data_IF_652379075915
#
_entry.id   IF_652379075915
#
_cell.length_a   1.000
_cell.length_b   1.000
_cell.length_c   1.000
_cell.angle_alpha   90.00
_cell.angle_beta   90.00
_cell.angle_gamma   90.00
#
_symmetry.space_group_name_H-M   'P 1'
#
loop_
_entity.id
_entity.type
_entity.pdbx_description
1 polymer ?
#
# COMPACT_ATOMS: atom_id res chain seq x y z
N UNK A 1 -25.47 -6.73 3.44
CA UNK A 1 -24.38 -7.25 2.48
C UNK A 1 -22.94 -6.56 4.07
N UNK A 2 -21.93 -7.55 4.58
CA UNK A 2 -21.07 -6.64 4.95
C UNK A 2 -20.12 -6.12 3.89
N UNK A 3 -19.37 -4.78 4.16
CA UNK A 3 -18.75 -4.63 2.77
C UNK A 3 -17.48 -4.16 3.85
N UNK A 4 -15.91 -4.57 2.87
CA UNK A 4 -14.84 -4.01 3.80
C UNK A 4 -13.90 -3.16 2.57
N UNK A 5 -13.66 -1.84 3.05
CA UNK A 5 -12.44 -1.02 2.14
C UNK A 5 -11.42 -1.87 2.55
N UNK A 6 -10.67 -2.36 1.52
CA UNK A 6 -9.61 -2.86 1.19
C UNK A 6 -8.09 -2.05 1.04
N UNK A 7 -8.89 -0.30 0.65
CA UNK A 7 -7.40 0.47 0.65
C UNK A 7 -8.21 1.35 1.05
N UNK A 8 -7.43 2.29 1.95
CA UNK A 8 -7.85 3.73 2.29
C UNK A 8 -6.20 3.72 3.22
N UNK A 9 -5.94 5.58 3.01
CA UNK A 9 -5.02 6.24 3.76
C UNK A 9 -5.53 6.95 4.72
N UNK A 10 -4.77 6.73 5.86
CA UNK A 10 -4.99 7.85 7.30
C UNK A 10 -3.64 8.13 7.44
N UNK A 11 -3.68 9.47 7.52
CA UNK A 11 -2.33 10.50 7.85
C UNK A 11 -2.93 10.47 9.08
N UNK A 12 -1.38 11.61 9.53
CA UNK A 12 -1.31 12.10 10.89
C UNK A 12 -0.56 13.26 10.79
N UNK A 13 -0.99 13.81 9.79
CA UNK A 13 -0.50 14.93 9.40
C UNK A 13 -1.40 16.26 9.08
N UNK A 14 -1.81 17.70 9.58
CA UNK A 14 -2.58 18.66 9.43
C UNK A 14 -2.79 18.61 7.93
N UNK A 15 -1.46 18.94 7.33
CA UNK A 15 -1.84 19.03 5.78
C UNK A 15 -2.53 18.34 5.05
N UNK A 16 -3.06 16.73 5.35
CA UNK A 16 -4.04 15.39 4.90
C UNK A 16 -5.41 16.27 5.03
N UNK A 17 -5.92 16.42 6.93
CA UNK A 17 -6.91 17.21 7.30
C UNK A 17 -7.29 18.18 6.29
N UNK A 18 -6.67 18.90 5.79
CA UNK A 18 -6.97 20.02 4.23
C UNK A 18 -7.21 19.46 3.35
N UNK A 19 -6.34 18.76 2.79
CA UNK A 19 -6.80 18.08 1.79
C UNK A 19 -8.08 17.32 1.70
N UNK A 20 -8.31 16.93 2.76
CA UNK A 20 -10.05 15.72 2.93
C UNK A 20 -10.53 17.07 2.89
N UNK A 21 -10.34 17.86 3.99
CA UNK A 21 -11.96 18.65 3.74
C UNK A 21 -11.88 19.08 2.09
N UNK A 22 -11.09 19.26 1.60
CA UNK A 22 -11.53 20.11 -0.24
C UNK A 22 -12.47 19.08 -0.88
N UNK A 23 -11.98 17.99 -0.47
CA UNK A 23 -13.33 16.82 -1.13
C UNK A 23 -14.36 16.56 0.03
N UNK A 24 -14.37 17.62 0.91
CA UNK A 24 -15.78 17.07 1.90
C UNK A 24 -15.29 15.94 2.77
N UNK A 25 -14.36 15.47 3.30
CA UNK A 25 -14.09 14.88 4.20
C UNK A 25 -13.47 15.29 5.21
N UNK A 26 -12.96 14.42 6.50
CA UNK A 26 -12.49 14.71 7.58
C UNK A 26 -11.56 13.61 7.81
N UNK A 27 -9.99 13.62 7.76
CA UNK A 27 -8.85 12.52 7.97
C UNK A 27 -9.04 12.42 9.40
N UNK A 28 -10.16 11.72 10.20
CA UNK A 28 -10.28 11.27 11.40
C UNK A 28 -11.23 10.12 11.85
N UNK A 29 -10.17 9.15 12.54
CA UNK A 29 -11.48 8.13 13.04
C UNK A 29 -12.78 8.37 13.05
N UNK A 30 -12.96 9.43 14.21
CA UNK A 30 -14.35 9.82 13.98
C UNK A 30 -15.68 9.52 12.98
N UNK A 31 -15.19 10.61 12.06
CA UNK A 31 -15.58 10.73 11.00
C UNK A 31 -15.70 9.32 9.82
N UNK A 32 -14.65 8.76 9.97
CA UNK A 32 -14.58 7.39 9.29
C UNK A 32 -15.54 6.55 9.41
N UNK A 33 -15.53 6.03 11.21
CA UNK A 33 -16.47 5.53 11.99
C UNK A 33 -18.12 5.83 11.55
N UNK A 34 -18.22 7.24 11.04
CA UNK A 34 -19.96 7.45 11.03
C UNK A 34 -19.77 7.20 9.56
N UNK A 35 -19.47 7.65 8.57
CA UNK A 35 -18.91 7.00 7.26
C UNK A 35 -19.64 5.86 6.81
N UNK A 36 -18.89 4.87 7.49
CA UNK A 36 -18.35 3.36 7.38
C UNK A 36 -19.96 2.84 7.86
N UNK A 37 -20.09 3.68 9.21
CA UNK A 37 -22.10 3.48 9.37
C UNK A 37 -23.03 3.45 8.51
N UNK A 38 -22.86 4.83 7.86
CA UNK A 38 -24.01 5.30 7.12
C UNK A 38 -23.82 3.89 5.67
N UNK A 39 -22.27 3.80 5.10
CA UNK A 39 -22.35 2.80 4.25
C UNK A 39 -22.19 0.87 4.64
N UNK A 40 -22.65 1.24 5.66
CA UNK A 40 -22.37 -0.35 5.83
C UNK A 40 -20.98 -1.21 5.26
N UNK A 41 -19.68 -0.30 5.75
CA UNK A 41 -18.75 -1.05 5.71
C UNK A 41 -18.54 -1.08 6.77
N UNK A 42 -17.74 -2.53 7.03
CA UNK A 42 -17.67 -3.38 8.56
C UNK A 42 -16.28 -2.84 9.07
N UNK A 43 -15.46 -2.68 7.94
CA UNK A 43 -13.68 -2.75 8.17
C UNK A 43 -13.26 -2.17 7.31
N UNK A 44 -12.20 -1.51 7.40
CA UNK A 44 -11.01 -0.80 6.54
C UNK A 44 -9.45 -1.18 6.43
N UNK A 45 -9.00 -1.36 5.71
CA UNK A 45 -7.57 -2.07 5.73
C UNK A 45 -6.42 -0.51 4.99
N UNK A 46 -6.07 -0.17 6.21
CA UNK A 46 -4.89 1.51 5.89
C UNK A 46 -3.68 0.63 5.28
N UNK A 47 -3.50 1.48 4.06
CA UNK A 47 -1.95 1.31 3.35
C UNK A 47 -1.11 2.52 4.30
N UNK A 48 -0.07 1.83 4.69
CA UNK A 48 1.04 2.44 5.37
C UNK A 48 1.79 3.15 4.65
N UNK A 49 2.32 4.48 4.58
CA UNK A 49 3.13 4.67 3.89
C UNK A 49 3.86 5.85 4.35
N UNK A 50 4.22 5.76 5.85
CA UNK A 50 5.62 7.04 6.50
C UNK A 50 6.49 5.93 7.09
N UNK A 51 6.18 5.03 8.63
CA UNK A 51 7.01 4.72 9.24
C UNK A 51 6.86 3.44 9.82
N UNK A 52 8.31 2.60 10.22
CA UNK A 52 8.16 1.40 9.98
C UNK A 52 7.86 1.31 12.07
N UNK A 53 7.64 2.82 12.32
CA UNK A 53 7.43 2.69 14.01
C UNK A 53 6.00 1.67 14.46
N UNK A 54 6.02 0.89 15.47
CA UNK A 54 4.84 0.31 15.55
C UNK A 54 3.49 1.01 16.52
N UNK A 55 3.76 2.01 16.94
CA UNK A 55 3.26 2.63 17.86
C UNK A 55 2.44 3.58 16.47
N UNK A 56 2.83 4.29 15.62
CA UNK A 56 2.30 4.40 14.49
C UNK A 56 1.17 3.98 13.99
N UNK A 57 1.21 2.76 13.82
CA UNK A 57 0.09 1.22 13.57
C UNK A 57 -0.54 1.23 14.46
N UNK A 58 -1.10 1.28 15.66
CA UNK A 58 -2.25 1.64 16.84
C UNK A 58 -3.55 1.92 16.34
N UNK A 59 -4.06 1.71 15.01
CA UNK A 59 -5.38 1.78 14.87
C UNK A 59 -6.36 1.27 15.96
N UNK A 60 -7.74 1.83 16.34
CA UNK A 60 -8.86 0.64 16.92
C UNK A 60 -9.13 -0.44 15.64
N UNK A 61 -8.70 -1.14 16.77
CA UNK A 61 -9.31 -2.64 15.73
C UNK A 61 -10.21 -3.42 15.63
N UNK A 62 -11.47 -2.14 16.26
CA UNK A 62 -12.34 -2.20 15.89
C UNK A 62 -13.49 -2.31 14.43
N UNK A 63 -12.38 -1.02 13.70
CA UNK A 63 -12.67 -0.54 12.80
C UNK A 63 -11.51 -0.51 11.41
N UNK A 64 -9.98 -1.11 11.94
CA UNK A 64 -8.99 -1.19 11.02
C UNK A 64 -8.22 -2.25 11.22
N UNK A 65 -7.65 -2.99 9.83
CA UNK A 65 -6.19 -3.47 9.95
C UNK A 65 -5.50 -2.37 9.28
N UNK A 66 -4.06 -2.75 8.94
CA UNK A 66 -3.24 -2.20 7.98
C UNK A 66 -2.21 -3.09 7.32
N UNK A 67 -1.65 -2.76 6.47
CA UNK A 67 -0.31 -3.09 5.85
C UNK A 67 0.74 -2.38 5.99
N UNK A 68 1.86 -2.47 6.52
CA UNK A 68 2.86 -1.68 7.27
C UNK A 68 3.99 -1.69 5.47
N UNK A 69 3.69 -0.25 5.37
CA UNK A 69 4.02 0.47 4.14
C UNK A 69 5.56 0.99 4.09
N UNK A 70 6.58 0.79 3.12
CA UNK A 70 7.66 1.46 2.86
C UNK A 70 7.84 2.37 1.95
N UNK A 71 7.40 3.48 2.65
CA UNK A 71 7.64 5.05 1.29
C UNK A 71 9.00 5.11 1.43
N UNK A 72 9.11 6.44 0.34
CA UNK A 72 10.16 7.31 0.16
C UNK A 72 10.87 8.23 1.47
N UNK A 73 9.82 8.32 2.45
CA UNK A 73 10.43 8.88 4.05
C UNK A 73 11.33 8.17 4.75
N UNK A 74 11.15 6.70 4.17
CA UNK A 74 12.38 5.75 4.51
C UNK A 74 13.49 5.87 3.93
N UNK A 75 13.67 6.40 3.29
CA UNK A 75 14.85 6.74 2.47
C UNK A 75 15.43 8.15 2.51
N UNK A 76 15.28 8.70 3.30
CA UNK A 76 15.82 10.24 3.47
C UNK A 76 16.71 10.86 2.92
N UNK A 77 18.00 9.94 3.37
CA UNK A 77 18.99 10.19 2.73
C UNK A 77 19.75 10.14 1.82
N UNK A 78 19.25 8.97 0.93
CA UNK A 78 19.68 8.82 -0.59
C UNK A 78 20.07 7.37 -0.61
N UNK A 79 20.34 6.60 0.80
CA UNK A 79 20.28 5.52 1.05
C UNK A 79 19.14 4.98 0.69
N UNK A 80 19.59 3.04 -0.37
CA UNK A 80 18.72 2.74 -0.23
C UNK A 80 18.61 1.39 0.70
N UNK A 81 19.41 2.08 2.06
CA UNK A 81 19.68 0.90 3.13
C UNK A 81 18.28 1.05 4.11
N UNK A 82 17.58 0.39 4.40
CA UNK A 82 17.00 0.97 5.51
C UNK A 82 17.54 -0.03 6.48
N UNK A 83 18.33 -0.02 7.69
CA UNK A 83 18.62 -0.84 8.83
C UNK A 83 17.44 -1.48 9.39
N UNK A 84 17.69 -3.20 9.68
CA UNK A 84 16.78 -4.00 10.31
C UNK A 84 15.66 -4.12 9.63
N UNK A 85 15.50 -3.62 8.09
CA UNK A 85 14.32 -3.44 7.68
C UNK A 85 13.68 -4.63 8.09
N UNK A 86 14.31 -5.75 7.71
CA UNK A 86 13.49 -7.49 7.98
C UNK A 86 12.42 -7.15 8.79
N UNK A 87 13.64 -7.39 10.14
CA UNK A 87 13.19 -7.50 11.49
C UNK A 87 12.15 -6.59 11.93
N UNK A 88 12.16 -5.38 11.57
CA UNK A 88 11.23 -4.21 11.45
C UNK A 88 9.66 -4.45 11.01
N UNK A 89 9.96 -5.15 9.65
CA UNK A 89 8.56 -5.73 9.17
C UNK A 89 7.88 -6.24 9.43
N UNK A 90 8.73 -7.88 10.29
CA UNK A 90 8.41 -9.05 10.63
C UNK A 90 7.59 -8.37 12.23
N UNK A 91 8.35 -7.53 13.19
CA UNK A 91 7.84 -6.81 13.82
C UNK A 91 5.99 -6.76 13.74
N UNK A 92 6.31 -6.06 12.76
CA UNK A 92 4.22 -5.76 12.18
C UNK A 92 3.67 -6.92 11.73
N UNK A 93 4.48 -7.69 11.32
CA UNK A 93 3.57 -9.10 10.40
C UNK A 93 3.06 -9.95 11.90
N UNK A 94 3.82 -9.90 12.85
CA UNK A 94 3.72 -10.72 14.07
C UNK A 94 2.08 -10.06 14.87
N UNK A 95 2.00 -9.16 14.46
CA UNK A 95 0.46 -8.60 14.85
C UNK A 95 -1.00 -8.76 14.70
N UNK A 96 -1.66 -9.24 15.01
CA UNK A 96 -3.13 -9.25 14.77
C UNK A 96 -3.87 -8.80 13.24
N UNK A 97 -3.49 -7.20 13.72
CA UNK A 97 -4.21 -6.51 13.08
C UNK A 97 -3.54 -5.45 11.67
N UNK A 98 -2.03 -6.34 11.62
CA UNK A 98 -1.20 -6.02 10.19
C UNK A 98 -1.66 -7.56 9.19
N UNK A 99 -2.43 -6.89 8.46
CA UNK A 99 -2.61 -7.49 7.34
C UNK A 99 -1.97 -7.80 6.04
N UNK A 100 -0.55 -7.05 5.77
CA UNK A 100 0.12 -7.24 5.10
C UNK A 100 1.60 -5.87 5.02
N UNK A 101 1.82 -6.20 3.77
CA UNK A 101 3.15 -5.31 3.20
C UNK A 101 2.51 -4.33 2.56
N UNK A 102 2.43 -3.15 2.46
CA UNK A 102 2.99 -2.49 1.52
C UNK A 102 3.83 -1.44 0.61
N UNK A 103 4.10 -1.89 -0.58
CA UNK A 103 4.96 -1.24 -1.35
C UNK A 103 4.60 0.42 -2.34
N UNK A 104 5.23 0.46 -2.61
CA UNK A 104 5.82 1.74 -3.23
C UNK A 104 6.66 2.05 -4.41
N UNK A 105 6.85 1.13 -5.28
CA UNK A 105 8.52 1.35 -6.56
C UNK A 105 8.14 2.69 -6.80
N UNK A 106 7.51 3.14 -7.63
CA UNK A 106 7.69 4.22 -8.35
C UNK A 106 7.46 5.67 -7.31
N UNK A 107 7.42 5.82 -6.42
CA UNK A 107 7.65 6.22 -5.09
C UNK A 107 9.00 6.49 -4.94
N UNK A 108 9.22 5.56 -4.29
CA UNK A 108 10.62 5.12 -3.45
C UNK A 108 11.84 4.90 -4.82
N UNK A 109 11.38 4.93 -6.54
CA UNK A 109 12.14 4.33 -7.17
C UNK A 109 13.28 3.55 -7.18
N UNK A 110 12.55 2.43 -6.66
CA UNK A 110 13.16 1.10 -6.57
C UNK A 110 12.36 0.04 -7.10
N UNK A 111 13.10 -0.74 -7.96
CA UNK A 111 12.54 -2.11 -8.07
C UNK A 111 11.76 -2.70 -7.60
N UNK A 112 10.91 -3.64 -7.99
CA UNK A 112 10.44 -4.65 -7.11
C UNK A 112 11.62 -5.73 -6.93
N UNK A 113 11.89 -6.17 -8.02
CA UNK A 113 13.46 -7.10 -7.90
C UNK A 113 14.51 -6.91 -7.12
N UNK A 114 14.38 -5.25 -6.35
CA UNK A 114 15.80 -4.89 -5.86
C UNK A 114 15.94 -5.85 -4.24
N UNK A 115 17.16 -6.34 -4.01
CA UNK A 115 17.59 -7.06 -3.63
C UNK A 115 16.94 -6.69 -2.15
N UNK A 116 16.75 -5.69 -1.69
CA UNK A 116 15.86 -5.04 -0.46
C UNK A 116 14.69 -5.27 -0.12
N UNK A 117 13.89 -5.72 -1.52
CA UNK A 117 12.74 -6.47 -0.49
C UNK A 117 12.41 -7.82 -0.80
N UNK A 118 13.52 -8.71 -1.31
CA UNK A 118 14.07 -10.01 -1.36
C UNK A 118 13.53 -11.00 0.52
N UNK A 119 13.92 -9.84 1.40
CA UNK A 119 13.34 -10.74 2.68
C UNK A 119 11.94 -10.62 3.18
N UNK A 120 11.16 -9.46 2.20
CA UNK A 120 10.25 -9.03 2.64
C UNK A 120 9.01 -10.04 2.24
N UNK A 121 9.63 -10.14 0.87
CA UNK A 121 8.09 -10.72 -0.02
C UNK A 121 8.47 -12.92 1.18
N UNK A 122 9.81 -12.71 1.38
CA UNK A 122 9.72 -14.57 2.03
C UNK A 122 9.39 -14.73 3.71
N UNK A 123 9.29 -12.97 4.15
CA UNK A 123 8.61 -13.08 5.50
C UNK A 123 6.88 -13.04 5.17
N UNK A 124 6.50 -11.94 4.09
CA UNK A 124 5.10 -12.10 4.07
C UNK A 124 4.25 -13.25 3.47
N UNK A 125 5.51 -14.58 2.77
CA UNK A 125 4.87 -15.91 2.23
C UNK A 125 5.00 -16.70 4.00
N UNK A 126 5.90 -16.46 4.91
CA UNK A 126 5.79 -17.21 5.72
C UNK A 126 4.83 -16.92 6.76
N UNK A 127 4.11 -15.87 6.91
CA UNK A 127 3.10 -15.11 7.47
C UNK A 127 1.65 -15.47 7.26
N UNK A 128 1.63 -15.93 5.78
CA UNK A 128 0.97 -15.61 5.14
C UNK A 128 -0.42 -14.78 4.75
N UNK A 129 0.33 -13.21 4.87
CA UNK A 129 0.14 -12.09 4.65
C UNK A 129 0.67 -11.46 3.20
N UNK A 130 -0.29 -10.63 2.43
CA UNK A 130 0.05 -10.39 1.05
C UNK A 130 0.85 -9.04 1.26
N UNK A 131 1.42 -8.71 -0.11
CA UNK A 131 2.25 -7.79 -0.45
C UNK A 131 1.35 -7.26 -1.58
N UNK A 132 0.83 -5.99 -1.42
CA UNK A 132 0.40 -4.94 -1.87
C UNK A 132 0.91 -3.69 -2.62
N UNK A 133 0.54 -3.98 -3.93
CA UNK A 133 1.66 -3.10 -4.86
C UNK A 133 1.45 -1.91 -5.11
N UNK A 134 1.60 -0.52 -5.24
CA UNK A 134 1.15 0.37 -5.73
C UNK A 134 1.68 0.37 -7.59
N UNK A 135 0.55 0.07 -8.60
CA UNK A 135 0.93 0.19 -9.63
C UNK A 135 -0.13 1.07 -10.46
N UNK A 136 0.65 1.79 -11.74
CA UNK A 136 0.19 2.47 -12.23
C UNK A 136 0.29 4.09 -11.94
N UNK A 137 -0.50 4.75 -12.44
CA UNK A 137 0.02 6.32 -12.10
C UNK A 137 -0.21 6.53 -10.41
N UNK A 138 1.13 7.34 -10.16
CA UNK A 138 1.50 8.23 -9.13
C UNK A 138 0.60 9.20 -8.87
N UNK A 139 0.64 9.94 -7.76
CA UNK A 139 -0.09 11.28 -6.96
C UNK A 139 1.27 11.96 -7.87
N UNK A 140 2.06 11.28 -7.25
CA UNK A 140 3.48 12.81 -7.52
C UNK A 140 4.87 12.63 -8.63
N UNK A 141 4.39 14.12 -9.43
CA UNK A 141 5.21 14.37 -10.10
C UNK A 141 6.99 13.74 -10.59
N UNK A 142 7.70 13.23 -9.66
CA UNK A 142 8.91 13.06 -9.54
C UNK A 142 8.75 11.48 -9.22
N UNK A 143 7.64 11.04 -9.05
CA UNK A 143 7.75 9.74 -9.18
C UNK A 143 7.56 8.47 -10.84
N UNK A 144 8.22 7.51 -10.61
CA UNK A 144 8.45 6.94 -11.86
C UNK A 144 7.73 5.48 -12.27
N UNK A 145 6.90 6.19 -13.27
CA UNK A 145 6.05 4.89 -13.89
C UNK A 145 6.82 3.76 -14.33
N UNK A 146 7.74 4.09 -14.38
CA UNK A 146 8.70 2.40 -14.69
C UNK A 146 8.96 1.29 -14.28
N UNK A 147 8.73 1.93 -12.46
CA UNK A 147 8.77 1.05 -11.33
C UNK A 147 7.46 0.68 -11.24
N UNK A 148 6.37 1.17 -11.18
CA UNK A 148 4.90 0.99 -11.17
C UNK A 148 4.10 -0.30 -12.34
N UNK A 149 4.84 -0.23 -13.43
CA UNK A 149 4.43 -0.99 -14.42
C UNK A 149 3.95 -2.56 -14.34
N UNK A 150 2.91 -2.82 -14.46
CA UNK A 150 2.49 -4.55 -14.56
C UNK A 150 3.36 -5.23 -14.83
N UNK A 151 4.02 -5.66 -15.83
CA UNK A 151 5.25 -6.67 -16.29
C UNK A 151 6.35 -6.50 -14.64
N UNK A 152 6.37 -5.46 -14.31
CA UNK A 152 7.91 -5.67 -12.92
C UNK A 152 6.98 -6.74 -12.01
N UNK A 153 5.77 -6.13 -11.73
CA UNK A 153 5.14 -7.39 -11.13
C UNK A 153 5.10 -8.59 -11.53
N UNK A 154 5.22 -8.76 -12.93
CA UNK A 154 5.40 -10.28 -13.51
C UNK A 154 6.39 -11.46 -12.78
N UNK A 155 7.00 -10.56 -12.91
CA UNK A 155 8.82 -10.86 -12.85
C UNK A 155 8.81 -11.40 -11.92
N UNK A 156 8.30 -10.28 -10.58
CA UNK A 156 8.65 -10.67 -9.27
C UNK A 156 7.80 -12.27 -8.49
N UNK A 157 6.51 -11.89 -8.89
CA UNK A 157 5.85 -12.67 -8.63
C UNK A 157 6.28 -14.31 -9.44
N UNK A 158 6.95 -14.62 -10.42
CA UNK A 158 7.25 -15.60 -11.05
C UNK A 158 8.47 -16.21 -9.80
N UNK A 159 9.51 -15.24 -9.42
CA UNK A 159 10.30 -15.70 -8.18
C UNK A 159 9.77 -15.81 -7.32
N UNK A 160 8.90 -15.81 -7.00
CA UNK A 160 8.29 -15.60 -5.75
C UNK A 160 6.88 -16.48 -5.81
N UNK A 161 6.68 -17.26 -5.93
CA UNK A 161 5.37 -18.25 -6.08
C UNK A 161 4.62 -18.46 -4.74
N UNK A 162 5.37 -18.02 -3.50
CA UNK A 162 4.95 -18.54 -2.20
C UNK A 162 4.41 -17.30 -2.19
N UNK A 163 4.28 -16.07 -2.06
CA UNK A 163 3.75 -15.10 -2.32
C UNK A 163 2.85 -14.43 -2.47
N UNK A 164 1.71 -14.30 -1.90
CA UNK A 164 0.37 -13.24 -2.57
C UNK A 164 0.69 -11.76 -2.32
N UNK A 165 0.56 -11.77 -4.07
CA UNK A 165 1.11 -10.63 -4.88
C UNK A 165 -0.96 -9.42 -4.70
N UNK A 166 -0.87 -8.11 -4.47
CA UNK A 166 -2.21 -8.02 -4.67
C UNK A 166 -1.62 -6.07 -5.01
N UNK A 167 -1.97 -6.25 -6.68
CA UNK A 167 -1.90 -5.54 -7.73
C UNK A 167 -2.98 -3.97 -7.40
N UNK A 168 -2.12 -2.84 -6.64
CA UNK A 168 -3.41 -2.01 -6.52
C UNK A 168 -3.42 -1.00 -7.82
N UNK A 169 -4.93 -0.26 -8.02
CA UNK A 169 -5.48 0.55 -8.86
C UNK A 169 -5.21 -0.11 -10.33
N UNK A 170 -5.17 -1.75 -10.42
CA UNK A 170 -5.41 -2.93 -11.58
C UNK A 170 -3.77 -1.89 -12.33
N UNK A 171 -3.28 -1.32 -12.50
CA UNK A 171 -1.95 -0.57 -13.61
C UNK A 171 -2.89 0.65 -13.77
N UNK A 172 -3.59 1.67 -13.42
CA UNK A 172 -3.99 2.43 -14.01
C UNK A 172 -3.29 3.39 -14.94
N UNK A 173 -3.62 3.76 -15.96
CA UNK A 173 -3.10 4.16 -16.71
C UNK A 173 -2.51 2.84 -18.08
N UNK A 174 -1.59 2.21 -17.61
CA UNK A 174 -1.43 1.17 -18.53
C UNK A 174 -2.78 0.06 -18.87
N UNK A 175 -3.39 -0.01 -18.17
CA UNK A 175 -4.65 -0.99 -18.56
C UNK A 175 -5.77 0.51 -19.71
N UNK A 176 -5.09 1.64 -19.15
CA UNK A 176 -6.76 2.37 -20.42
C UNK A 176 -6.12 2.05 -21.79
N UNK A 177 -4.70 2.59 -21.69
CA UNK A 177 -3.79 2.13 -22.98
C UNK A 177 -4.40 1.20 -23.90
N UNK A 178 -4.39 -0.08 -23.17
CA UNK A 178 -4.25 -1.55 -24.00
C UNK A 178 -5.83 -1.83 -24.06
N UNK A 179 -6.73 -1.05 -23.54
CA UNK A 179 -8.44 -1.26 -23.33
C UNK A 179 -9.23 0.08 -24.37
N UNK A 180 -8.45 0.90 -24.68
CA UNK A 180 -8.94 1.79 -25.77
C UNK A 180 -9.46 1.40 -26.97
N UNK A 181 -8.63 1.04 -27.74
CA UNK A 181 -8.57 0.11 -28.87
C UNK A 181 -9.70 -1.10 -29.08
N UNK A 182 -10.04 -1.95 -28.16
CA UNK A 182 -10.46 -2.99 -27.92
C UNK A 182 -12.38 -2.07 -28.09
N UNK A 183 -12.66 -0.91 -27.46
CA UNK A 183 -13.68 -0.59 -27.06
C UNK A 183 -14.23 0.44 -28.38
N UNK A 184 -13.35 0.70 -29.33
CA UNK A 184 -13.57 0.85 -30.81
C UNK A 184 -13.59 -0.03 -31.90
N UNK A 185 -13.78 -1.30 -31.61
CA UNK A 185 -14.04 -2.24 -32.37
C UNK A 185 -15.72 -2.91 -32.14
N UNK A 186 -16.65 -2.51 -31.44
CA UNK A 186 -17.73 -2.88 -31.81
C UNK A 186 -18.54 -1.59 -32.22
#
# INVERSE_FOLDING_TARGET
>A
MKIIDAHLHLFSEDSAEEMARQVGHHNNVDHLREVYGELHIAHGVVMGNHSLELRRHDYPTDLFHYCVGLDSSLLEDGSRVIPDLADRVEAHLRRDNCCGVKLYPGYNKIALSDPMYQPIYRLAARYGKPVAVHMGLTAFSRAHLKYCHPLALDEVAADHPDTQFVMCHFGTVSYTHLTLPTICSV
#
